data_IF_057414021034
#
_entry.id   IF_057414021034
#
_cell.length_a   1.000
_cell.length_b   1.000
_cell.length_c   1.000
_cell.angle_alpha   90.00
_cell.angle_beta   90.00
_cell.angle_gamma   90.00
#
_symmetry.space_group_name_H-M   'P 1'
#
loop_
_entity.id
_entity.type
_entity.pdbx_description
1 polymer ?
#
# COMPACT_ATOMS: atom_id res chain seq x y z
N UNK A 1 21.36 -9.94 -20.51
CA UNK A 1 21.52 -10.52 -19.16
C UNK A 1 21.03 -12.00 -18.67
N UNK A 2 21.68 -12.51 -17.84
CA UNK A 2 21.77 -13.98 -17.15
C UNK A 2 21.88 -14.90 -18.16
N UNK A 3 21.42 -14.73 -20.16
CA UNK A 3 22.03 -15.42 -20.51
C UNK A 3 22.94 -15.35 -21.77
N UNK A 4 23.09 -13.90 -21.27
CA UNK A 4 24.94 -13.04 -22.07
C UNK A 4 23.89 -12.28 -22.87
N UNK A 5 23.15 -12.60 -23.79
CA UNK A 5 22.26 -11.88 -24.66
C UNK A 5 21.84 -10.24 -24.95
N UNK A 6 22.16 -9.58 -23.61
CA UNK A 6 21.88 -8.23 -23.75
C UNK A 6 23.23 -7.74 -22.38
N UNK A 7 23.86 -6.78 -23.21
CA UNK A 7 24.47 -6.15 -22.16
C UNK A 7 23.96 -5.15 -20.57
N UNK A 8 23.84 -5.33 -19.53
CA UNK A 8 23.39 -4.80 -18.55
C UNK A 8 22.77 -3.16 -18.69
N UNK A 9 24.01 -1.93 -19.16
CA UNK A 9 23.47 -0.90 -19.38
C UNK A 9 22.39 -0.51 -20.68
N UNK A 10 23.06 -1.87 -21.48
CA UNK A 10 21.75 -1.54 -22.46
C UNK A 10 20.27 -1.93 -22.00
N UNK A 11 20.31 -2.87 -20.95
CA UNK A 11 18.96 -3.26 -20.60
C UNK A 11 18.59 -2.05 -19.67
N UNK A 12 19.29 -1.64 -18.83
CA UNK A 12 18.72 -0.70 -17.95
C UNK A 12 17.72 0.61 -18.43
N UNK A 13 18.73 1.31 -20.03
CA UNK A 13 17.93 2.31 -20.78
C UNK A 13 17.00 1.06 -21.37
N UNK A 14 16.74 -0.05 -21.83
CA UNK A 14 15.54 0.15 -22.31
C UNK A 14 14.56 -0.54 -21.09
N UNK A 15 14.63 -0.83 -20.25
CA UNK A 15 13.92 -0.67 -19.30
C UNK A 15 12.97 0.58 -18.88
N UNK A 16 13.88 1.33 -19.05
CA UNK A 16 13.76 2.74 -18.17
C UNK A 16 12.90 3.57 -18.86
N UNK A 17 12.89 3.59 -20.76
CA UNK A 17 12.35 4.16 -22.02
C UNK A 17 10.93 3.36 -21.56
N UNK A 18 11.31 2.32 -21.33
CA UNK A 18 10.07 1.26 -21.72
C UNK A 18 8.91 1.37 -20.46
N UNK A 19 9.18 1.63 -19.25
CA UNK A 19 8.83 1.62 -17.87
C UNK A 19 7.93 3.22 -17.70
N UNK A 20 8.96 4.02 -18.37
CA UNK A 20 8.30 5.52 -18.60
C UNK A 20 7.22 5.80 -19.66
N UNK A 21 7.00 5.03 -20.87
CA UNK A 21 6.36 5.26 -22.00
C UNK A 21 4.58 4.26 -21.56
N UNK A 22 5.37 3.33 -20.32
CA UNK A 22 4.22 3.15 -19.85
C UNK A 22 3.41 3.33 -18.82
N UNK A 23 4.21 4.49 -17.84
CA UNK A 23 3.66 5.31 -17.13
C UNK A 23 2.93 6.78 -17.87
N UNK A 24 3.62 6.86 -19.10
CA UNK A 24 2.86 8.63 -19.07
C UNK A 24 1.27 7.90 -20.08
N UNK A 25 1.42 6.50 -20.75
CA UNK A 25 0.70 6.01 -21.32
C UNK A 25 -0.94 5.25 -20.71
N UNK A 26 -0.54 4.59 -20.07
CA UNK A 26 -1.49 3.26 -19.36
C UNK A 26 -1.68 3.94 -18.17
N UNK A 27 -0.92 4.45 -17.04
CA UNK A 27 -0.92 4.70 -16.12
C UNK A 27 -1.88 5.69 -15.16
N UNK A 28 -2.53 6.65 -16.05
CA UNK A 28 -3.67 7.54 -15.69
C UNK A 28 -4.85 6.55 -15.29
N UNK A 29 -5.10 6.06 -16.27
CA UNK A 29 -6.26 4.41 -15.35
C UNK A 29 -6.16 4.04 -14.30
N UNK A 30 -4.67 3.60 -13.95
CA UNK A 30 -4.36 3.23 -12.60
C UNK A 30 -4.82 3.92 -11.84
N UNK A 31 -4.11 5.46 -11.97
CA UNK A 31 -3.53 6.01 -10.62
C UNK A 31 -5.23 6.86 -10.80
N UNK A 32 -5.93 7.05 -11.72
CA UNK A 32 -7.91 7.46 -11.30
C UNK A 32 -7.92 6.39 -10.45
N UNK A 33 -7.77 5.16 -10.60
CA UNK A 33 -8.65 3.66 -10.14
C UNK A 33 -8.09 4.36 -8.24
N UNK A 34 -6.34 3.99 -7.86
CA UNK A 34 -5.89 4.32 -7.04
C UNK A 34 -6.70 5.03 -6.39
N UNK A 35 -6.41 6.52 -7.10
CA UNK A 35 -7.08 7.67 -6.37
C UNK A 35 -8.26 7.83 -5.34
N UNK A 36 -9.15 7.18 -6.29
CA UNK A 36 -10.51 7.15 -5.69
C UNK A 36 -10.97 5.92 -4.78
N UNK A 37 -10.65 4.82 -5.33
CA UNK A 37 -10.86 3.92 -4.82
C UNK A 37 -9.68 3.07 -3.08
N UNK A 38 -8.62 3.21 -3.45
CA UNK A 38 -7.82 2.96 -2.30
C UNK A 38 -8.05 3.98 -0.81
N UNK A 39 -8.17 5.63 -0.83
CA UNK A 39 -7.65 6.51 0.36
C UNK A 39 -8.31 8.06 -0.39
N UNK A 40 -9.07 8.43 0.39
CA UNK A 40 -9.43 9.78 0.41
C UNK A 40 -8.55 10.59 1.27
N UNK A 41 -7.01 10.20 1.62
CA UNK A 41 -5.91 10.89 2.44
C UNK A 41 -5.89 12.26 2.50
N UNK A 42 -5.77 12.83 3.20
CA UNK A 42 -5.12 14.04 3.11
C UNK A 42 -3.97 14.48 2.60
N UNK A 43 -3.30 15.45 1.90
CA UNK A 43 -2.39 15.51 0.86
C UNK A 43 -1.15 15.11 1.68
N UNK A 44 -1.33 15.78 3.20
CA UNK A 44 0.16 15.76 4.26
C UNK A 44 0.08 14.29 4.34
N UNK A 45 -0.61 13.36 4.54
CA UNK A 45 -0.44 12.22 4.62
C UNK A 45 0.10 11.13 4.15
N UNK A 46 -0.22 11.78 2.67
CA UNK A 46 0.00 10.97 1.08
C UNK A 46 1.74 11.53 1.34
N UNK A 47 2.24 12.24 1.28
CA UNK A 47 2.91 12.89 1.19
C UNK A 47 4.27 11.95 2.70
N UNK A 48 3.88 11.77 3.89
CA UNK A 48 4.20 10.68 4.76
C UNK A 48 4.64 9.59 4.33
N UNK A 49 3.75 8.96 3.99
CA UNK A 49 3.28 7.48 2.83
C UNK A 49 4.32 7.55 2.08
N UNK A 50 4.64 8.46 1.14
CA UNK A 50 5.17 8.53 -0.17
C UNK A 50 6.96 8.78 0.15
N UNK A 51 7.35 9.31 1.15
CA UNK A 51 8.52 9.65 1.71
C UNK A 51 9.31 8.71 2.52
N UNK A 52 8.09 7.74 3.23
CA UNK A 52 8.72 6.75 4.13
C UNK A 52 8.49 5.24 2.75
N UNK A 53 7.31 5.27 1.75
CA UNK A 53 8.05 4.41 0.96
C UNK A 53 8.94 4.24 0.13
N UNK A 54 9.09 5.28 0.07
CA UNK A 54 10.41 5.66 -1.67
C UNK A 54 11.63 5.30 -0.24
N UNK A 55 12.10 5.65 0.87
CA UNK A 55 13.20 5.61 1.24
C UNK A 55 12.98 4.12 1.44
N UNK A 56 12.01 3.58 2.21
CA UNK A 56 11.97 2.11 2.86
C UNK A 56 13.26 0.99 0.88
N UNK A 57 12.38 1.54 0.11
CA UNK A 57 12.32 1.24 -1.12
C UNK A 57 13.80 1.09 -1.09
N UNK A 58 14.42 2.87 -1.19
CA UNK A 58 15.81 2.93 -1.83
C UNK A 58 16.39 2.21 -0.63
N UNK A 59 16.64 2.32 0.21
CA UNK A 59 17.39 1.60 1.21
C UNK A 59 17.58 -0.13 1.09
N UNK A 60 16.30 -0.80 0.73
CA UNK A 60 16.61 -2.17 0.50
C UNK A 60 17.09 -2.50 -1.07
N UNK A 61 16.57 -1.23 -1.88
CA UNK A 61 17.25 -1.57 -3.25
C UNK A 61 18.92 -1.54 -3.31
N UNK A 62 19.38 -0.71 -2.28
CA UNK A 62 20.55 0.03 -1.70
C UNK A 62 21.22 -1.09 -1.07
N UNK A 63 20.62 -2.52 -0.29
CA UNK A 63 20.88 -3.47 0.13
C UNK A 63 20.99 -4.73 -0.97
N UNK A 64 20.52 -4.64 -1.91
CA UNK A 64 20.00 -5.30 -3.32
C UNK A 64 18.61 -6.49 -2.90
N UNK A 65 17.99 -6.11 -1.69
CA UNK A 65 16.90 -7.35 -1.44
C UNK A 65 15.77 -6.04 -2.68
N UNK A 66 14.87 -6.93 -3.60
CA UNK A 66 14.08 -6.36 -3.98
C UNK A 66 12.56 -6.51 -3.62
N UNK A 67 11.90 -5.46 -3.67
CA UNK A 67 10.76 -5.09 -2.72
C UNK A 67 9.82 -4.53 -4.01
N UNK A 68 8.77 -4.43 -3.38
CA UNK A 68 7.38 -3.86 -4.21
C UNK A 68 6.98 -2.73 -3.58
N UNK A 69 7.40 -1.36 -4.47
CA UNK A 69 7.18 -0.04 -3.85
C UNK A 69 5.53 0.12 -3.30
N UNK A 70 4.81 -0.76 -4.27
CA UNK A 70 3.50 -0.53 -3.85
C UNK A 70 3.03 -0.93 -2.51
N UNK A 71 3.53 -2.19 -2.82
CA UNK A 71 3.55 -2.94 -0.94
C UNK A 71 3.72 -2.20 0.45
N UNK A 72 4.89 -1.62 -0.48
CA UNK A 72 5.70 -0.32 0.91
C UNK A 72 4.22 0.81 0.90
N UNK A 73 4.26 1.42 0.48
CA UNK A 73 3.12 2.67 0.21
C UNK A 73 1.88 1.67 1.11
N UNK A 74 1.38 0.66 0.68
CA UNK A 74 -0.21 0.22 1.43
C UNK A 74 0.32 -0.02 2.77
N UNK A 75 0.94 -0.84 3.26
CA UNK A 75 1.60 -1.04 4.52
C UNK A 75 1.65 0.45 5.20
N UNK A 76 2.07 1.06 4.76
CA UNK A 76 2.67 2.67 5.63
C UNK A 76 1.02 3.24 5.53
N UNK A 77 0.39 3.29 4.41
CA UNK A 77 -1.20 3.86 4.71
C UNK A 77 -1.70 2.54 5.72
N UNK A 78 -1.58 1.53 6.27
CA UNK A 78 -2.60 0.62 7.08
C UNK A 78 -1.85 0.89 8.28
N UNK A 79 -0.24 1.23 8.52
CA UNK A 79 0.13 1.70 9.56
C UNK A 79 -0.16 2.65 10.14
N UNK A 80 -0.44 3.89 9.21
CA UNK A 80 -1.10 5.26 9.91
C UNK A 80 -2.26 5.02 10.47
N UNK A 81 -3.27 4.46 9.93
CA UNK A 81 -4.43 3.86 10.19
C UNK A 81 -4.48 3.59 11.47
N UNK A 82 -3.69 2.28 11.81
CA UNK A 82 -3.47 1.87 12.78
C UNK A 82 -3.00 2.47 13.83
N UNK A 83 -1.89 3.07 14.27
CA UNK A 83 -1.55 4.38 14.92
C UNK A 83 -2.62 4.62 15.68
N UNK A 84 -3.57 5.33 14.67
CA UNK A 84 -4.61 6.05 15.78
C UNK A 84 -5.70 5.58 16.13
N UNK A 85 -6.31 4.74 15.11
CA UNK A 85 -7.55 3.86 15.89
C UNK A 85 -7.15 2.81 17.09
N UNK A 86 -6.11 2.83 17.37
CA UNK A 86 -5.58 1.76 18.71
C UNK A 86 -5.26 2.79 19.67
N UNK A 87 -5.12 4.25 19.64
CA UNK A 87 -5.12 4.94 20.82
C UNK A 87 -5.93 4.89 21.63
N UNK A 88 -7.43 4.72 21.54
CA UNK A 88 -8.05 4.35 22.81
C UNK A 88 -8.22 3.55 23.85
N UNK A 89 -7.43 2.44 23.36
CA UNK A 89 -6.69 1.13 23.86
C UNK A 89 -5.66 1.17 24.72
N UNK A 90 -5.57 1.28 26.22
CA UNK A 90 -4.89 1.38 26.92
C UNK A 90 -4.08 -0.30 27.08
N UNK A 91 -2.64 -0.05 27.17
CA UNK A 91 -1.90 -1.15 26.89
C UNK A 91 -2.33 -2.22 28.02
N UNK A 92 -3.05 -1.72 29.51
CA UNK A 92 -3.34 -3.00 30.53
C UNK A 92 -4.86 -3.29 30.27
N UNK A 93 -5.36 -2.62 29.18
CA UNK A 93 -7.05 -3.36 28.63
C UNK A 93 -6.50 -4.54 27.16
N UNK A 94 -5.46 -3.90 26.58
CA UNK A 94 -4.96 -4.98 25.49
C UNK A 94 -4.37 -6.21 26.53
N UNK A 95 -4.00 -6.60 27.72
CA UNK A 95 -3.52 -7.34 27.86
C UNK A 95 -4.69 -8.01 28.98
N UNK A 96 -5.88 -7.52 29.28
CA UNK A 96 -7.14 -8.38 29.80
C UNK A 96 -7.71 -8.82 29.30
N UNK A 97 -7.93 -8.44 27.60
CA UNK A 97 -7.72 -8.76 26.81
C UNK A 97 -9.96 -8.12 26.61
N UNK A 98 -10.12 -7.12 27.87
CA UNK A 98 -11.27 -6.23 27.87
C UNK A 98 -10.86 -4.92 26.88
N UNK A 99 -11.65 -5.35 25.24
CA UNK A 99 -11.26 -4.39 24.50
C UNK A 99 -12.99 -4.15 24.10
N UNK A 100 -13.93 -3.52 24.94
CA UNK A 100 -15.13 -2.97 24.16
C UNK A 100 -15.20 -1.57 23.68
N UNK A 101 -13.96 -0.84 23.49
CA UNK A 101 -13.89 0.29 22.79
C UNK A 101 -13.98 0.19 21.28
N UNK A 102 -14.53 1.48 20.85
CA UNK A 102 -15.11 1.26 19.13
C UNK A 102 -13.98 2.06 18.72
N UNK A 103 -13.41 1.20 17.65
CA UNK A 103 -12.31 1.51 17.45
C UNK A 103 -12.19 1.75 15.42
N UNK A 104 -12.17 3.12 15.34
CA UNK A 104 -12.70 3.75 14.36
C UNK A 104 -10.82 4.14 13.24
N UNK A 105 -11.06 3.76 12.28
CA UNK A 105 -9.67 4.93 11.52
C UNK A 105 -10.32 5.85 10.69
N UNK A 106 -11.16 6.80 10.86
CA UNK A 106 -11.73 7.85 10.50
C UNK A 106 -10.76 8.77 11.26
N UNK A 107 -10.81 8.79 12.15
CA UNK A 107 -9.51 9.81 12.78
C UNK A 107 -8.49 10.82 12.37
N UNK A 108 -8.28 10.14 10.72
CA UNK A 108 -6.86 10.78 10.43
C UNK A 108 -7.48 12.01 9.47
N UNK A 109 -9.11 11.54 9.02
CA UNK A 109 -9.97 12.60 8.35
C UNK A 109 -10.38 13.73 9.03
N UNK A 110 -10.75 13.51 10.42
CA UNK A 110 -11.05 14.48 11.38
C UNK A 110 -10.53 16.22 11.17
N UNK A 111 -11.41 17.31 11.10
CA UNK A 111 -11.13 18.13 10.89
C UNK A 111 -9.30 18.66 12.02
N UNK A 112 -8.75 19.85 11.33
CA UNK A 112 -7.01 19.94 12.30
C UNK A 112 -7.81 20.71 13.58
N UNK A 113 -9.28 21.33 13.71
CA UNK A 113 -9.53 21.99 15.19
C UNK A 113 -10.02 20.95 15.88
N UNK A 114 -10.40 19.72 15.73
CA UNK A 114 -11.27 18.86 16.32
C UNK A 114 -10.00 18.87 17.72
N UNK A 115 -10.83 18.83 18.86
CA UNK A 115 -10.39 18.14 19.96
C UNK A 115 -9.24 17.39 20.07
N UNK A 116 -7.81 16.97 20.40
CA UNK A 116 -6.99 16.13 20.80
C UNK A 116 -7.20 15.47 22.03
N UNK A 117 -8.03 14.25 21.85
CA UNK A 117 -8.16 13.21 23.05
C UNK A 117 -6.83 12.85 23.45
N UNK A 118 -6.40 12.38 24.58
CA UNK A 118 -5.80 11.91 25.17
C UNK A 118 -5.44 9.92 24.88
N UNK A 119 -4.45 9.70 25.21
CA UNK A 119 -4.26 8.11 25.35
C UNK A 119 -4.96 7.38 26.18
N UNK A 120 -6.20 6.56 26.13
CA UNK A 120 -6.78 5.79 27.15
C UNK A 120 -8.15 6.90 27.26
N UNK A 121 -8.35 7.83 26.45
CA UNK A 121 -10.05 8.01 26.52
C UNK A 121 -10.58 7.77 25.23
N UNK A 122 -12.04 8.30 25.43
CA UNK A 122 -12.96 7.36 24.27
C UNK A 122 -12.37 8.74 23.20
N UNK A 123 -12.53 8.07 21.93
CA UNK A 123 -12.42 9.15 20.88
C UNK A 123 -13.62 9.99 20.92
N UNK A 124 -13.27 11.56 20.39
CA UNK A 124 -14.51 11.88 19.84
C UNK A 124 -15.57 11.79 18.87
N UNK A 125 -16.71 12.26 19.27
CA UNK A 125 -17.77 11.90 18.09
C UNK A 125 -17.64 12.53 16.90
N UNK A 126 -17.08 13.39 16.70
CA UNK A 126 -16.42 13.93 15.79
C UNK A 126 -15.47 12.78 14.38
N UNK A 127 -14.23 12.12 15.25
CA UNK A 127 -13.38 11.13 14.91
C UNK A 127 -14.31 9.73 14.47
N UNK A 128 -15.07 9.49 15.77
CA UNK A 128 -16.35 8.54 15.73
C UNK A 128 -17.23 8.63 14.24
N UNK A 129 -17.57 9.41 14.02
CA UNK A 129 -18.06 9.77 12.50
C UNK A 129 -17.76 9.98 11.69
N UNK A 130 -16.49 10.13 11.41
CA UNK A 130 -15.73 10.46 10.38
C UNK A 130 -15.63 9.51 9.50
N UNK A 131 -15.70 9.54 8.28
CA UNK A 131 -15.70 8.31 7.36
C UNK A 131 -14.01 7.93 7.51
N UNK A 132 -13.97 6.06 7.37
CA UNK A 132 -12.85 5.56 7.84
C UNK A 132 -12.15 5.91 6.07
N UNK A 133 -10.67 5.91 6.70
CA UNK A 133 -9.12 5.87 6.09
C UNK A 133 -9.23 5.24 4.62
N UNK A 134 -9.59 3.86 4.84
CA UNK A 134 -9.28 3.08 3.93
C UNK A 134 -10.49 2.60 3.53
N UNK A 135 -11.23 1.60 2.21
CA UNK A 135 -12.53 0.90 2.28
C UNK A 135 -11.93 -0.69 2.22
N UNK A 136 -12.77 -0.92 3.64
CA UNK A 136 -12.13 -2.44 3.09
C UNK A 136 -12.48 -3.50 2.32
N UNK A 137 -13.32 -2.71 1.74
CA UNK A 137 -13.88 -4.09 0.24
C UNK A 137 -12.74 -3.73 -1.00
N UNK A 138 -12.25 -2.48 -0.92
CA UNK A 138 -10.83 -2.03 -2.01
C UNK A 138 -9.95 -2.96 -1.62
N UNK A 139 -9.77 -3.03 -0.19
CA UNK A 139 -8.57 -3.37 0.42
C UNK A 139 -8.55 -5.28 0.27
N UNK A 140 -9.64 -5.81 0.50
CA UNK A 140 -9.91 -7.17 -0.26
C UNK A 140 -9.87 -7.22 -1.78
N UNK A 141 -9.97 -6.55 -2.29
CA UNK A 141 -9.55 -5.98 -3.96
C UNK A 141 -8.58 -6.44 -4.61
N UNK A 142 -7.77 -5.45 -3.37
CA UNK A 142 -6.29 -5.59 -4.10
C UNK A 142 -5.35 -6.78 -3.63
N UNK A 143 -5.94 -7.40 -2.35
CA UNK A 143 -5.03 -8.35 -1.83
C UNK A 143 -5.42 -9.56 -2.48
N UNK A 144 -6.63 -9.48 -3.04
CA UNK A 144 -7.24 -10.55 -4.20
C UNK A 144 -6.28 -10.79 -5.70
N UNK A 145 -6.42 -9.40 -5.96
CA UNK A 145 -5.44 -9.02 -6.99
C UNK A 145 -3.91 -9.28 -6.95
N UNK A 146 -3.26 -9.21 -5.93
CA UNK A 146 -2.17 -9.58 -5.43
C UNK A 146 -1.76 -11.22 -5.41
N UNK A 147 -2.95 -11.95 -5.52
CA UNK A 147 -2.28 -12.95 -5.26
C UNK A 147 -2.60 -13.76 -6.49
N UNK A 148 -3.95 -13.64 -7.42
CA UNK A 148 -4.43 -13.56 -8.77
C UNK A 148 -3.04 -13.67 -10.03
N UNK A 149 -2.76 -12.21 -9.83
CA UNK A 149 -1.76 -11.98 -10.64
C UNK A 149 -0.61 -12.89 -10.51
N UNK A 150 0.39 -13.02 -9.95
CA UNK A 150 1.45 -14.18 -9.83
C UNK A 150 0.54 -15.41 -9.98
N UNK A 151 -0.34 -15.80 -9.40
CA UNK A 151 -0.86 -17.26 -9.56
C UNK A 151 -1.13 -17.56 -11.44
N UNK A 152 -1.98 -16.25 -11.88
CA UNK A 152 -2.18 -16.59 -13.16
C UNK A 152 -0.98 -16.35 -14.32
N UNK A 153 -0.13 -15.92 -13.77
CA UNK A 153 1.20 -15.77 -14.15
C UNK A 153 2.13 -17.10 -14.46
N UNK A 154 1.94 -18.14 -13.24
CA UNK A 154 2.40 -19.09 -13.06
C UNK A 154 1.99 -20.41 -14.36
N UNK A 155 0.86 -19.78 -13.93
CA UNK A 155 -0.26 -20.51 -14.70
C UNK A 155 0.03 -20.96 -15.78
N UNK A 156 0.22 -19.61 -16.50
CA UNK A 156 0.28 -19.39 -18.15
C UNK A 156 1.57 -19.65 -18.53
N UNK A 157 2.77 -19.30 -17.36
CA UNK A 157 3.82 -19.92 -18.18
C UNK A 157 4.22 -21.19 -18.01
N UNK A 158 3.46 -22.17 -17.15
CA UNK A 158 3.37 -23.23 -17.42
C UNK A 158 2.81 -23.86 -18.52
N UNK A 159 1.72 -23.41 -18.96
CA UNK A 159 1.17 -23.79 -19.82
C UNK A 159 1.59 -23.35 -21.54
N UNK A 160 2.72 -22.19 -21.45
CA UNK A 160 3.47 -21.72 -22.27
C UNK A 160 4.51 -22.90 -22.97
N UNK A 161 4.96 -23.17 -21.47
CA UNK A 161 6.21 -24.28 -21.54
C UNK A 161 5.94 -25.35 -21.77
N UNK A 162 4.40 -26.09 -21.65
CA UNK A 162 4.03 -27.39 -21.93
C UNK A 162 3.77 -27.37 -23.91
N UNK A 163 3.06 -26.24 -24.17
CA UNK A 163 2.53 -25.63 -25.35
C UNK A 163 3.58 -25.92 -26.48
N UNK A 164 4.91 -24.46 -26.13
CA UNK A 164 6.28 -24.53 -27.09
C UNK A 164 7.10 -25.72 -26.72
N UNK A 165 7.44 -27.00 -27.77
CA UNK A 165 8.33 -27.56 -27.39
C UNK A 165 9.30 -26.97 -27.16
N UNK A 166 10.61 -26.60 -26.58
CA UNK A 166 12.07 -26.00 -26.46
C UNK A 166 12.77 -26.98 -27.11
N UNK A 167 13.34 -26.87 -28.30
CA UNK A 167 14.61 -27.86 -29.00
C UNK A 167 15.63 -27.24 -28.62
#
# INVERSE_FOLDING_TARGET
VSSGALEINTAIIVATVAIGLGGFTIARRTMESVGSELSDIPLLAALIVMITASTITTALSWAGIPISLVMASVMTIVGLGWGRATRPVTAREAVRGDVDTEMTMGALKAEPDAPITQIGEEESDEALSADNLFNPRAIMKYVSMWIIGPSMSTLLAYGFFIAVPFV
#
